data_IF_570109312727
#
_entry.id   IF_570109312727
#
_cell.length_a   1.000
_cell.length_b   1.000
_cell.length_c   1.000
_cell.angle_alpha   90.00
_cell.angle_beta   90.00
_cell.angle_gamma   90.00
#
_symmetry.space_group_name_H-M   'P 1'
#
loop_
_entity.id
_entity.type
_entity.pdbx_description
1 polymer ?
#
# COMPACT_ATOMS: atom_id res chain seq x y z
N UNK A 1 23.68 29.46 19.94
CA UNK A 1 23.24 28.08 20.75
C UNK A 1 21.90 27.58 20.91
N UNK A 2 20.93 28.58 20.86
CA UNK A 2 19.88 28.84 20.89
C UNK A 2 19.22 27.53 19.38
N UNK A 3 19.81 28.15 17.95
CA UNK A 3 18.86 27.68 16.99
C UNK A 3 19.51 25.67 17.00
N UNK A 4 20.61 25.46 17.08
CA UNK A 4 20.76 23.91 17.30
C UNK A 4 19.85 23.21 18.12
N UNK A 5 19.78 23.80 19.76
CA UNK A 5 18.92 23.21 20.32
C UNK A 5 17.41 22.84 20.03
N UNK A 6 17.37 23.96 19.29
CA UNK A 6 15.87 24.14 18.72
C UNK A 6 15.66 22.73 17.44
N UNK A 7 16.48 22.79 16.80
CA UNK A 7 17.09 21.76 15.98
C UNK A 7 16.86 20.56 16.22
N UNK A 8 17.60 20.24 17.36
CA UNK A 8 17.74 18.88 18.20
C UNK A 8 16.92 18.16 18.67
N UNK A 9 15.83 19.37 19.67
CA UNK A 9 14.70 19.26 19.94
C UNK A 9 13.41 18.68 18.84
N UNK A 10 13.40 19.44 17.57
CA UNK A 10 12.78 19.33 16.47
C UNK A 10 13.05 17.58 16.39
N UNK A 11 14.44 17.55 16.22
CA UNK A 11 14.32 16.13 15.70
C UNK A 11 13.87 14.97 16.12
N UNK A 12 14.18 15.51 17.38
CA UNK A 12 13.94 14.02 18.48
C UNK A 12 12.45 14.02 18.82
N UNK A 13 11.43 15.28 18.37
CA UNK A 13 10.45 15.25 18.93
C UNK A 13 9.66 14.27 17.53
N UNK A 14 9.97 14.49 16.26
CA UNK A 14 9.82 13.92 14.99
C UNK A 14 10.43 12.48 14.66
N UNK A 15 11.63 11.74 15.99
CA UNK A 15 11.87 10.39 15.84
C UNK A 15 11.13 9.48 16.51
N UNK A 16 9.99 9.49 17.85
CA UNK A 16 9.01 9.05 18.52
C UNK A 16 7.91 8.74 17.09
N UNK A 17 7.42 10.04 16.88
CA UNK A 17 6.33 9.77 15.64
C UNK A 17 6.70 9.19 14.54
N UNK A 18 8.40 9.28 14.07
CA UNK A 18 8.27 8.03 12.84
C UNK A 18 8.88 6.72 13.46
N UNK A 19 8.81 6.33 14.78
CA UNK A 19 9.67 4.78 15.10
C UNK A 19 7.95 4.29 15.26
N UNK A 20 7.03 5.29 15.90
CA UNK A 20 5.69 4.33 16.31
C UNK A 20 5.34 4.14 14.47
N UNK A 21 5.20 5.33 13.41
CA UNK A 21 4.53 4.74 12.11
C UNK A 21 5.23 3.25 11.48
N UNK A 22 7.05 3.55 11.71
CA UNK A 22 7.21 2.51 11.37
C UNK A 22 6.84 0.87 12.02
N UNK A 23 6.87 1.03 12.71
CA UNK A 23 6.16 0.08 13.79
C UNK A 23 4.44 -0.16 13.30
N UNK A 24 3.67 0.30 13.23
CA UNK A 24 2.33 0.47 12.82
C UNK A 24 2.91 0.53 11.02
N UNK A 25 3.72 0.61 10.43
CA UNK A 25 3.64 0.43 9.20
C UNK A 25 4.12 -1.65 8.85
N UNK A 26 5.31 -1.50 10.00
CA UNK A 26 5.40 -2.95 10.03
C UNK A 26 3.96 -3.50 10.00
N UNK A 27 3.45 -4.03 11.21
CA UNK A 27 2.10 -4.32 11.91
C UNK A 27 1.10 -4.81 10.71
N UNK A 28 0.85 -3.55 9.97
CA UNK A 28 0.18 -3.34 8.57
C UNK A 28 0.26 -4.35 7.44
N UNK A 29 2.06 -4.08 7.34
CA UNK A 29 2.07 -5.27 6.53
C UNK A 29 2.36 -6.65 6.52
N UNK A 30 2.42 -6.78 8.07
CA UNK A 30 1.92 -8.28 7.88
C UNK A 30 0.82 -8.94 8.21
N UNK A 31 -0.06 -7.72 8.36
CA UNK A 31 -1.64 -8.23 7.82
C UNK A 31 -1.72 -8.05 6.77
N UNK A 32 -1.27 -7.43 5.89
CA UNK A 32 -1.38 -7.69 4.26
C UNK A 32 -0.42 -8.50 3.62
N UNK A 33 0.42 -9.28 3.84
CA UNK A 33 1.06 -10.05 3.76
C UNK A 33 0.00 -11.59 4.25
N UNK A 34 -0.70 -11.65 4.86
CA UNK A 34 -1.54 -12.58 5.34
C UNK A 34 -2.65 -12.48 4.57
N UNK A 35 -3.27 -11.18 4.59
CA UNK A 35 -4.34 -11.09 3.31
C UNK A 35 -4.12 -11.50 1.72
N UNK A 36 -3.03 -11.23 1.63
CA UNK A 36 -2.40 -11.21 -0.11
C UNK A 36 -2.16 -13.07 -0.31
N UNK A 37 -1.74 -13.45 0.89
CA UNK A 37 -1.63 -15.12 0.85
C UNK A 37 -2.91 -15.81 0.86
N UNK A 38 -4.05 -15.54 1.76
CA UNK A 38 -5.24 -15.76 1.54
C UNK A 38 -6.22 -15.23 0.14
N UNK A 39 -5.61 -14.17 -0.34
CA UNK A 39 -6.23 -14.37 -1.68
C UNK A 39 -5.73 -14.60 -2.76
N UNK A 40 -4.48 -14.64 -2.54
CA UNK A 40 -3.75 -16.06 -3.81
C UNK A 40 -4.19 -17.21 -3.84
N UNK A 41 -4.25 -17.74 -2.58
CA UNK A 41 -4.98 -19.03 -2.21
C UNK A 41 -6.02 -19.84 -2.77
N UNK A 42 -7.52 -17.59 -2.31
CA UNK A 42 -8.81 -17.96 -2.66
C UNK A 42 -8.60 -18.15 -4.91
N UNK A 43 -7.50 -17.09 -5.48
CA UNK A 43 -7.21 -17.07 -6.72
C UNK A 43 -6.93 -18.80 -7.05
N UNK A 44 -6.15 -19.61 -6.77
CA UNK A 44 -5.87 -20.90 -6.73
C UNK A 44 -7.28 -21.61 -6.54
N UNK A 45 -8.10 -21.25 -6.21
CA UNK A 45 -9.28 -22.04 -5.50
C UNK A 45 -10.61 -21.59 -6.29
N UNK A 46 -9.93 -20.68 -7.59
CA UNK A 46 -11.23 -19.98 -8.60
C UNK A 46 -12.07 -19.33 -8.20
N UNK A 47 -11.99 -18.68 -6.46
CA UNK A 47 -12.48 -17.97 -6.30
C UNK A 47 -12.40 -16.31 -6.42
N UNK A 48 -13.06 -15.85 -7.63
CA UNK A 48 -12.65 -14.21 -7.29
C UNK A 48 -13.53 -13.63 -7.09
N UNK A 49 -14.26 -13.31 -5.79
CA UNK A 49 -15.30 -12.49 -5.53
C UNK A 49 -15.10 -11.34 -5.71
N UNK A 50 -14.46 -10.50 -5.64
CA UNK A 50 -14.60 -8.64 -6.46
C UNK A 50 -14.91 -8.65 -7.65
N UNK A 51 -14.83 -9.47 -8.71
CA UNK A 51 -15.15 -9.58 -9.89
C UNK A 51 -16.86 -10.45 -10.45
N UNK A 52 -17.06 -11.08 -9.55
CA UNK A 52 -18.40 -11.56 -9.21
C UNK A 52 -19.66 -10.22 -8.94
N UNK A 53 -19.09 -9.37 -8.12
CA UNK A 53 -20.00 -7.84 -7.90
C UNK A 53 -20.11 -7.38 -9.22
N UNK A 54 -19.34 -7.09 -9.52
CA UNK A 54 -19.63 -5.84 -10.90
C UNK A 54 -19.87 -6.73 -12.01
N UNK A 55 -19.55 -8.10 -12.04
CA UNK A 55 -20.18 -8.90 -13.37
C UNK A 55 -22.04 -9.07 -12.47
N UNK A 56 -22.22 -9.18 -11.62
CA UNK A 56 -23.75 -9.04 -11.15
C UNK A 56 -24.85 -7.40 -11.11
N UNK A 57 -23.65 -6.80 -11.31
CA UNK A 57 -23.79 -5.32 -11.48
C UNK A 57 -24.37 -4.82 -13.17
N UNK A 58 -23.26 -5.42 -13.75
CA UNK A 58 -23.16 -5.30 -14.97
C UNK A 58 -24.90 -5.92 -15.71
N UNK A 59 -24.93 -7.74 -15.34
CA UNK A 59 -25.69 -8.54 -15.86
C UNK A 59 -27.16 -7.97 -15.19
N UNK A 60 -27.68 -6.73 -14.25
CA UNK A 60 -28.88 -6.25 -13.63
C UNK A 60 -28.82 -5.11 -15.02
N UNK A 61 -27.82 -4.18 -14.88
CA UNK A 61 -27.82 -3.00 -15.81
C UNK A 61 -28.58 -3.47 -17.28
N UNK A 62 -27.95 -4.97 -17.63
CA UNK A 62 -28.20 -4.92 -19.08
C UNK A 62 -29.84 -6.28 -18.87
N UNK A 63 -30.27 -6.17 -17.64
CA UNK A 63 -31.98 -5.89 -18.14
C UNK A 63 -32.63 -5.34 -17.82
N UNK A 64 -32.35 -4.37 -17.64
CA UNK A 64 -33.19 -2.98 -17.32
C UNK A 64 -33.23 -2.24 -18.62
N UNK A 65 -33.83 -2.20 -19.21
CA UNK A 65 -34.14 -2.14 -20.77
C UNK A 65 -34.24 -0.19 -20.50
N UNK A 66 -33.60 0.41 -21.45
CA UNK A 66 -33.46 1.69 -21.59
C UNK A 66 -32.56 2.43 -22.23
N UNK A 67 -32.69 3.53 -22.48
CA UNK A 67 -32.17 4.63 -23.50
C UNK A 67 -30.87 4.94 -23.26
N UNK A 68 -30.22 4.47 -21.73
CA UNK A 68 -28.82 5.47 -21.40
C UNK A 68 -28.37 3.98 -20.60
N UNK A 69 -28.33 2.70 -21.57
CA UNK A 69 -27.38 1.60 -20.75
C UNK A 69 -26.06 1.70 -20.82
N UNK A 70 -25.30 2.64 -21.80
CA UNK A 70 -24.14 2.72 -22.27
C UNK A 70 -23.76 3.60 -21.50
N UNK A 71 -24.17 4.73 -20.93
CA UNK A 71 -23.67 5.62 -19.89
C UNK A 71 -23.85 4.61 -18.28
N UNK A 72 -24.53 3.90 -17.85
CA UNK A 72 -24.47 3.53 -16.76
C UNK A 72 -23.78 2.24 -17.05
N UNK A 73 -23.41 0.98 -17.65
CA UNK A 73 -22.08 0.45 -17.77
C UNK A 73 -20.79 1.29 -17.45
N UNK A 74 -20.60 2.07 -18.40
CA UNK A 74 -19.52 3.26 -17.90
C UNK A 74 -19.18 3.25 -17.07
N UNK A 75 -20.59 4.16 -16.28
CA UNK A 75 -20.15 4.42 -14.66
C UNK A 75 -19.87 3.36 -13.75
N UNK A 76 -20.22 2.20 -13.96
CA UNK A 76 -19.56 0.88 -13.24
C UNK A 76 -18.47 0.52 -13.70
N UNK A 77 -18.10 0.68 -14.50
CA UNK A 77 -16.77 0.52 -15.27
C UNK A 77 -15.96 1.19 -14.47
N UNK A 78 -16.15 2.64 -14.52
CA UNK A 78 -15.55 3.97 -13.53
C UNK A 78 -15.37 3.24 -12.12
N UNK A 79 -16.18 2.90 -11.78
CA UNK A 79 -16.33 2.25 -10.12
C UNK A 79 -15.36 1.10 -10.20
N UNK A 80 -15.34 0.59 -11.00
CA UNK A 80 -14.38 -0.89 -10.68
C UNK A 80 -13.04 -0.56 -10.77
N UNK A 81 -12.91 0.28 -11.95
CA UNK A 81 -11.36 1.17 -12.08
C UNK A 81 -10.59 1.72 -10.51
N UNK A 82 -11.37 3.03 -10.18
CA UNK A 82 -11.52 3.75 -9.06
C UNK A 82 -11.24 2.68 -8.13
N UNK A 83 -12.26 1.34 -7.67
CA UNK A 83 -11.82 0.94 -6.78
C UNK A 83 -10.60 0.14 -6.48
N UNK A 84 -9.94 -0.14 -7.71
CA UNK A 84 -8.85 -0.68 -8.25
C UNK A 84 -7.62 -0.34 -7.80
N UNK A 85 -8.03 1.07 -8.33
CA UNK A 85 -6.54 1.89 -8.38
C UNK A 85 -6.17 2.58 -6.54
N UNK A 86 -7.48 2.67 -5.74
CA UNK A 86 -7.50 2.97 -4.93
C UNK A 86 -6.44 2.02 -4.02
N UNK A 87 -7.08 0.64 -3.93
CA UNK A 87 -6.43 -0.75 -3.89
C UNK A 87 -4.81 -1.04 -3.44
N UNK A 88 -4.61 -0.36 -4.90
CA UNK A 88 -2.98 -0.37 -4.94
C UNK A 88 -2.26 0.71 -4.87
N UNK A 89 -3.07 2.02 -4.96
CA UNK A 89 -2.50 3.27 -4.05
C UNK A 89 -2.11 3.07 -2.35
N UNK A 90 -2.56 2.50 -1.89
CA UNK A 90 -2.49 2.02 -0.26
C UNK A 90 -1.03 1.53 -0.29
N UNK A 91 -0.74 0.67 -1.03
CA UNK A 91 -0.14 -0.43 -1.22
C UNK A 91 1.15 0.14 -1.78
N UNK A 92 1.09 0.83 -2.72
CA UNK A 92 2.35 1.66 -2.99
C UNK A 92 2.46 2.61 -2.08
N UNK A 93 1.71 3.38 -1.67
CA UNK A 93 2.51 4.59 -0.58
C UNK A 93 3.11 3.57 0.41
N UNK A 94 3.31 2.63 0.71
CA UNK A 94 3.82 1.83 1.53
C UNK A 94 5.57 1.07 1.14
N UNK A 95 5.18 0.91 0.31
CA UNK A 95 6.56 0.60 -1.32
C UNK A 95 7.67 2.29 -0.47
N UNK A 96 7.37 2.88 -0.53
CA UNK A 96 7.99 4.67 -0.62
C UNK A 96 7.82 4.62 1.20
N UNK A 97 7.12 4.83 2.10
CA UNK A 97 7.14 5.25 2.99
C UNK A 97 8.10 4.63 4.16
N UNK A 98 8.02 2.97 3.62
CA UNK A 98 8.66 2.27 4.97
C UNK A 98 10.39 2.25 4.77
N UNK A 99 10.74 2.45 3.41
CA UNK A 99 12.36 2.60 3.48
C UNK A 99 12.88 4.32 3.88
N UNK A 100 11.77 5.41 3.71
CA UNK A 100 11.80 6.78 4.42
C UNK A 100 12.10 6.52 6.37
N UNK A 101 11.07 5.80 5.81
CA UNK A 101 10.77 6.04 7.84
C UNK A 101 11.81 5.41 8.40
N UNK A 102 12.19 4.44 7.40
CA UNK A 102 13.70 3.88 7.76
C UNK A 102 14.98 4.64 8.40
N UNK A 103 15.02 4.72 7.29
CA UNK A 103 16.20 6.24 6.96
C UNK A 103 16.40 7.05 8.11
N UNK A 104 14.65 8.01 8.44
CA UNK A 104 14.58 8.99 9.48
C UNK A 104 15.28 8.26 10.65
N UNK A 105 14.74 6.94 10.82
CA UNK A 105 15.32 6.28 12.24
C UNK A 105 16.64 5.92 12.23
N UNK A 106 17.82 6.49 11.40
CA UNK A 106 19.07 6.22 11.42
C UNK A 106 19.56 6.89 11.70
N UNK A 107 19.05 8.75 10.65
CA UNK A 107 19.85 9.54 11.03
C UNK A 107 19.99 10.30 12.02
N UNK A 108 18.62 10.53 12.82
CA UNK A 108 18.41 10.70 14.13
C UNK A 108 19.55 10.08 15.18
N UNK A 109 19.49 8.91 15.76
CA UNK A 109 20.08 8.34 16.68
C UNK A 109 21.50 8.06 15.90
N UNK A 110 21.57 8.23 15.05
CA UNK A 110 23.18 8.10 14.26
C UNK A 110 23.80 9.25 14.72
N UNK A 111 23.05 10.73 14.51
CA UNK A 111 23.45 12.15 15.35
C UNK A 111 23.66 12.07 16.95
N UNK A 112 23.00 11.77 17.08
CA UNK A 112 23.01 11.76 18.85
C UNK A 112 24.05 10.89 19.57
N UNK A 113 24.53 9.32 18.79
CA UNK A 113 25.32 8.35 18.94
C UNK A 113 26.90 9.28 18.34
N UNK A 114 27.00 9.84 17.72
CA UNK A 114 28.49 10.51 17.36
C UNK A 114 28.53 11.86 17.97
N UNK A 115 27.71 12.33 18.63
CA UNK A 115 28.00 13.24 19.72
C UNK A 115 27.90 12.43 21.01
N UNK A 116 27.42 11.47 21.47
CA UNK A 116 28.05 10.28 22.86
C UNK A 116 29.40 10.19 22.67
N UNK A 117 29.36 9.57 21.67
CA UNK A 117 31.43 9.34 21.15
C UNK A 117 32.36 10.69 21.29
N UNK A 118 31.61 11.78 20.95
CA UNK A 118 32.60 13.15 21.41
C UNK A 118 32.68 13.21 22.61
N UNK A 119 32.25 12.54 23.64
CA UNK A 119 32.00 12.75 25.18
C UNK A 119 32.49 11.40 25.53
N UNK A 120 33.17 10.62 24.79
CA UNK A 120 33.79 9.28 25.17
C UNK A 120 32.59 7.90 26.04
N UNK A 121 31.55 8.13 25.52
CA UNK A 121 30.45 7.32 25.66
C UNK A 121 30.27 6.34 24.76
N UNK A 122 31.14 5.09 24.55
CA UNK A 122 30.80 4.34 23.94
C UNK A 122 29.29 3.33 24.07
N UNK A 123 28.69 3.00 25.38
CA UNK A 123 27.72 2.37 25.63
C UNK A 123 26.71 3.12 24.61
N UNK A 124 26.75 5.01 24.94
CA UNK A 124 25.64 5.32 24.51
C UNK A 124 25.48 5.43 22.68
N UNK A 125 26.54 5.57 22.63
CA UNK A 125 26.91 5.22 21.34
C UNK A 125 26.68 4.11 20.38
N UNK A 126 26.57 2.66 21.42
CA UNK A 126 26.42 1.27 20.85
C UNK A 126 24.73 0.87 20.95
N UNK A 127 24.02 1.80 21.67
CA UNK A 127 22.69 1.68 22.36
C UNK A 127 22.20 2.08 20.80
N UNK A 128 22.72 3.38 20.85
CA UNK A 128 21.92 4.28 19.47
C UNK A 128 22.21 3.29 18.27
N UNK A 129 23.28 2.74 17.94
CA UNK A 129 23.88 2.65 16.66
C UNK A 129 22.85 1.16 16.65
N UNK A 130 22.22 0.36 17.79
CA UNK A 130 21.32 -0.57 17.45
C UNK A 130 20.17 -0.32 16.63
N UNK A 131 19.73 0.65 17.59
CA UNK A 131 17.99 1.31 17.21
C UNK A 131 18.37 1.71 15.84
N UNK A 132 19.26 2.86 15.11
CA UNK A 132 19.44 3.17 13.68
C UNK A 132 19.61 2.18 13.00
N UNK A 133 20.72 0.95 12.52
CA UNK A 133 20.76 0.26 12.07
C UNK A 133 19.66 -0.99 11.66
N UNK A 134 18.90 -0.86 13.14
CA UNK A 134 17.09 -1.75 12.79
C UNK A 134 16.08 -1.45 12.16
N UNK A 135 15.89 0.12 12.44
CA UNK A 135 14.68 0.86 11.79
C UNK A 135 15.76 0.43 10.25
N UNK A 136 16.65 0.76 9.72
CA UNK A 136 16.80 0.84 8.51
C UNK A 136 16.11 -0.87 7.83
N UNK A 137 16.76 -1.82 8.53
CA UNK A 137 16.70 -3.14 7.82
C UNK A 137 14.98 -3.50 8.29
N UNK A 138 14.24 -3.01 9.39
CA UNK A 138 13.02 -2.84 9.08
C UNK A 138 12.54 -2.06 8.27
N UNK A 139 12.86 -1.20 7.73
CA UNK A 139 11.98 0.45 6.94
C UNK A 139 12.05 -0.54 5.15
N UNK A 140 13.18 -1.04 5.31
CA UNK A 140 13.58 -1.76 3.48
C UNK A 140 12.75 -3.08 3.54
N UNK A 141 12.84 -3.89 4.51
CA UNK A 141 12.13 -5.17 4.51
C UNK A 141 10.12 -4.66 4.50
N UNK A 142 9.92 -3.88 5.15
CA UNK A 142 8.66 -3.50 4.88
C UNK A 142 7.99 -2.79 3.47
N UNK A 143 9.30 -1.74 2.58
CA UNK A 143 8.99 -1.39 1.32
C UNK A 143 9.08 -2.80 0.35
N UNK A 144 9.96 -3.42 0.36
CA UNK A 144 10.31 -4.99 -0.14
C UNK A 144 9.16 -5.83 -0.21
N UNK A 145 8.60 -5.89 0.85
CA UNK A 145 7.22 -6.71 1.02
C UNK A 145 6.14 -6.28 0.36
N UNK A 146 6.00 -4.72 0.40
CA UNK A 146 4.79 -3.57 0.44
C UNK A 146 5.28 -3.85 -1.36
N UNK A 147 5.93 -4.15 -1.78
CA UNK A 147 6.83 -4.15 -3.68
C UNK A 147 6.25 -5.14 -4.22
N UNK A 148 6.43 -6.73 -3.74
CA UNK A 148 6.18 -7.79 -4.58
C UNK A 148 4.78 -7.61 -3.88
N UNK A 149 4.16 -7.49 -3.36
CA UNK A 149 2.29 -7.02 -2.71
C UNK A 149 2.27 -6.34 -4.06
N UNK A 150 2.51 -5.14 -4.27
CA UNK A 150 1.76 -4.44 -5.04
C UNK A 150 2.01 -5.21 -6.45
N UNK A 151 3.14 -5.55 -7.21
CA UNK A 151 3.56 -5.69 -8.23
C UNK A 151 2.26 -6.52 -8.87
N UNK A 152 2.09 -7.90 -7.77
CA UNK A 152 1.43 -9.00 -8.00
C UNK A 152 -0.38 -8.59 -7.89
N UNK A 153 -0.85 -8.03 -7.22
CA UNK A 153 -2.15 -7.42 -6.96
C UNK A 153 -2.35 -6.51 -8.06
N UNK A 154 -0.98 -5.56 -9.08
CA UNK A 154 -1.82 -5.09 -10.02
C UNK A 154 -1.82 -6.11 -11.31
N UNK A 155 -0.75 -7.08 -11.73
CA UNK A 155 -1.51 -8.02 -12.33
C UNK A 155 -2.90 -8.88 -12.56
N UNK A 156 -3.53 -9.00 -11.08
CA UNK A 156 -4.60 -9.64 -10.65
C UNK A 156 -5.50 -8.19 -11.24
N UNK A 157 -5.40 -7.00 -10.60
CA UNK A 157 -6.13 -5.83 -10.81
C UNK A 157 -6.68 -5.88 -12.75
N UNK A 158 -5.18 -5.68 -13.46
CA UNK A 158 -5.15 -5.63 -14.63
C UNK A 158 -6.00 -7.05 -15.33
N UNK A 159 -5.94 -7.98 -14.86
CA UNK A 159 -6.83 -9.57 -15.74
C UNK A 159 -8.29 -9.20 -15.45
N UNK A 160 -8.75 -8.84 -13.93
CA UNK A 160 -10.12 -8.99 -13.50
C UNK A 160 -10.64 -7.18 -13.68
N UNK A 161 -10.03 -6.31 -14.40
CA UNK A 161 -10.55 -5.23 -15.29
C UNK A 161 -10.94 -5.42 -16.74
N UNK A 162 -10.26 -6.48 -17.49
CA UNK A 162 -10.40 -6.18 -18.66
C UNK A 162 -11.37 -7.52 -18.54
N UNK A 163 -11.53 -8.50 -17.70
CA UNK A 163 -12.75 -9.29 -17.97
C UNK A 163 -14.38 -8.94 -17.70
N UNK A 164 -14.87 -7.68 -16.84
CA UNK A 164 -15.07 -6.91 -16.41
C UNK A 164 -15.48 -5.79 -17.33
N UNK A 165 -14.87 -4.86 -18.84
CA UNK A 165 -14.71 -4.50 -19.85
C UNK A 165 -15.18 -5.55 -20.47
N UNK A 166 -14.97 -6.34 -21.37
CA UNK A 166 -15.37 -7.29 -21.98
C UNK A 166 -16.56 -7.76 -21.74
N UNK A 167 -17.21 -7.95 -20.70
CA UNK A 167 -18.74 -8.24 -20.15
C UNK A 167 -19.23 -7.50 -20.58
N UNK A 168 -18.97 -5.60 -20.33
CA UNK A 168 -19.53 -4.59 -20.01
C UNK A 168 -20.02 -4.48 -21.77
N UNK A 169 -18.91 -4.38 -23.12
CA UNK A 169 -19.37 -4.43 -24.02
C UNK A 169 -20.40 -6.12 -24.29
N UNK A 170 -19.62 -6.88 -24.25
CA UNK A 170 -20.99 -8.08 -24.65
C UNK A 170 -22.29 -7.33 -24.50
N UNK A 171 -22.49 -7.02 -23.22
CA UNK A 171 -23.80 -6.60 -22.77
C UNK A 171 -24.31 -5.52 -23.28
N UNK A 172 -24.07 -4.38 -24.22
CA UNK A 172 -23.83 -3.36 -24.62
C UNK A 172 -24.40 -3.51 -25.93
N UNK A 173 -24.14 -4.68 -26.79
CA UNK A 173 -24.32 -5.45 -27.98
C UNK A 173 -25.06 -5.93 -27.90
N UNK A 174 -25.89 -6.63 -26.88
CA UNK A 174 -26.77 -7.45 -26.48
C UNK A 174 -28.00 -7.14 -26.30
N UNK A 175 -27.80 -5.51 -26.18
CA UNK A 175 -28.72 -4.88 -25.66
C UNK A 175 -28.90 -3.83 -26.93
N UNK A 176 -28.23 -3.19 -27.80
CA UNK A 176 -28.77 -2.85 -29.21
C UNK A 176 -29.01 -3.98 -30.47
N UNK A 177 -29.12 -5.27 -30.22
CA UNK A 177 -29.38 -6.29 -30.87
C UNK A 177 -31.16 -6.26 -30.63
N UNK A 178 -31.25 -5.82 -29.47
CA UNK A 178 -32.97 -6.22 -28.61
C UNK A 178 -33.99 -5.02 -29.36
#
# INVERSE_FOLDING_TARGET
MELKLLLEQISNLLFYPALVLLVVLLAWILVALGMFVRGGWQRLRGRRPAQARYLAMIDAAAREEGAALDLRLEAILMQAENAAQRSLDTVRFAVRAGPSLGLMGTLIPMAAALNGLARGDLPDLAGNMVVAFSSTVVGIAVGVVAYVIAMVREGWSHEDLDAIRLRAEQALRDGSDR
#
